data_IF_599083969210
#
_entry.id   IF_599083969210
#
_cell.length_a   1.000
_cell.length_b   1.000
_cell.length_c   1.000
_cell.angle_alpha   90.00
_cell.angle_beta   90.00
_cell.angle_gamma   90.00
#
_symmetry.space_group_name_H-M   'P 1'
#
loop_
_entity.id
_entity.type
_entity.pdbx_description
1 polymer ?
#
# COMPACT_ATOMS: atom_id res chain seq x y z
N UNK A 1 -9.05 -9.43 9.69
CA UNK A 1 -8.16 -8.47 10.27
C UNK A 1 -7.90 -7.35 10.69
N UNK A 2 -7.39 -7.09 11.87
CA UNK A 2 -8.06 -5.51 12.31
C UNK A 2 -7.10 -4.80 11.54
N UNK A 3 -7.98 -2.92 11.52
CA UNK A 3 -7.55 -2.54 10.89
C UNK A 3 -6.40 -1.96 11.43
N UNK A 4 -5.70 -2.31 12.41
CA UNK A 4 -4.23 -1.50 12.93
C UNK A 4 -3.48 -2.38 11.91
N UNK A 5 -3.90 -3.45 11.69
CA UNK A 5 -2.70 -4.00 10.74
C UNK A 5 -2.66 -3.95 9.31
N UNK A 6 -3.85 -3.77 9.17
CA UNK A 6 -3.98 -3.24 7.68
C UNK A 6 -2.93 -1.95 7.71
N UNK A 7 -3.34 -1.04 8.56
CA UNK A 7 -2.73 0.36 8.34
C UNK A 7 -1.15 -0.03 8.21
N UNK A 8 -0.85 -0.49 9.13
CA UNK A 8 0.75 -0.86 8.78
C UNK A 8 1.46 -1.73 8.21
N UNK A 9 0.70 -2.61 7.21
CA UNK A 9 1.18 -3.23 6.59
C UNK A 9 0.89 -1.86 5.13
N UNK A 10 0.05 -0.54 5.08
CA UNK A 10 -0.05 -0.03 4.39
C UNK A 10 1.53 1.01 3.86
N UNK A 11 1.43 1.30 5.31
CA UNK A 11 2.91 2.48 5.63
C UNK A 11 3.99 1.55 5.28
N UNK A 12 3.98 0.31 5.27
CA UNK A 12 5.58 -0.44 5.28
C UNK A 12 5.42 -0.62 3.41
N UNK A 13 4.81 -0.47 2.96
CA UNK A 13 3.77 -0.54 1.62
C UNK A 13 4.80 0.39 0.77
N UNK A 14 4.34 2.14 1.15
CA UNK A 14 4.40 3.21 0.92
C UNK A 14 5.59 3.14 0.72
N UNK A 15 6.53 2.84 1.65
CA UNK A 15 7.93 2.93 1.95
C UNK A 15 8.25 2.14 0.91
N UNK A 16 7.97 1.23 0.43
CA UNK A 16 8.63 0.16 -0.30
C UNK A 16 8.59 1.09 -2.13
N UNK A 17 7.70 1.46 -1.82
CA UNK A 17 7.17 2.51 -2.87
C UNK A 17 7.88 3.61 -3.31
N UNK A 18 7.89 4.39 -2.10
CA UNK A 18 9.16 5.26 -2.73
C UNK A 18 10.41 4.89 -2.52
N UNK A 19 11.14 3.75 -2.21
CA UNK A 19 12.80 3.16 -2.12
C UNK A 19 12.45 2.61 -4.34
N UNK A 20 11.32 2.36 -4.58
CA UNK A 20 11.55 1.78 -5.57
C UNK A 20 11.46 2.70 -6.82
N UNK A 21 10.89 3.90 -6.34
CA UNK A 21 10.53 5.08 -7.40
C UNK A 21 11.77 5.61 -7.17
N UNK A 22 12.68 5.90 -5.94
CA UNK A 22 13.99 6.68 -6.12
C UNK A 22 15.22 5.55 -6.81
N UNK A 23 14.50 4.26 -7.01
CA UNK A 23 15.37 3.72 -7.75
C UNK A 23 15.15 3.78 -9.48
N UNK A 24 13.86 4.64 -9.64
CA UNK A 24 13.32 4.29 -11.19
C UNK A 24 12.90 3.46 -11.23
N UNK A 25 12.44 2.47 -10.60
CA UNK A 25 11.94 0.82 -10.88
C UNK A 25 10.72 0.69 -10.97
N UNK A 26 10.05 1.69 -11.78
CA UNK A 26 9.00 1.84 -11.89
C UNK A 26 7.77 0.84 -11.94
N UNK A 27 7.96 -0.09 -12.64
CA UNK A 27 7.04 -1.19 -12.82
C UNK A 27 7.14 -1.69 -11.15
N UNK A 28 7.61 -1.52 -10.50
CA UNK A 28 7.74 -2.70 -8.83
C UNK A 28 7.16 -1.55 -8.53
N UNK A 29 7.00 0.27 -8.56
CA UNK A 29 6.77 1.00 -7.64
C UNK A 29 4.97 0.51 -7.52
N UNK A 30 4.62 0.50 -9.55
CA UNK A 30 3.39 0.37 -9.57
C UNK A 30 2.35 -0.97 -8.81
N UNK A 31 3.11 -1.75 -8.76
CA UNK A 31 2.80 -3.01 -7.92
C UNK A 31 2.55 -2.92 -6.59
N UNK A 32 2.96 -2.14 -6.20
CA UNK A 32 3.34 -1.84 -4.81
C UNK A 32 2.18 -0.81 -4.28
N UNK A 33 1.76 0.00 -5.53
CA UNK A 33 0.70 0.80 -5.46
C UNK A 33 -0.23 0.62 -5.47
N UNK A 34 -0.77 -0.49 -6.39
CA UNK A 34 -1.74 -1.84 -6.54
C UNK A 34 -2.35 -2.17 -5.27
N UNK A 35 -1.27 -2.70 -4.72
CA UNK A 35 -0.92 -3.33 -3.70
C UNK A 35 -1.59 -2.62 -2.26
N UNK A 36 -1.30 -1.30 -2.06
CA UNK A 36 -2.18 -0.44 -0.99
C UNK A 36 -3.38 0.08 -1.76
N UNK A 37 -3.58 0.12 -2.92
CA UNK A 37 -4.85 0.40 -3.29
C UNK A 37 -6.18 -0.52 -2.76
N UNK A 38 -5.67 -1.45 -2.69
CA UNK A 38 -6.57 -3.09 -2.40
C UNK A 38 -6.47 -2.65 -1.11
N UNK A 39 -5.49 -2.98 -0.10
CA UNK A 39 -5.97 -2.55 1.39
C UNK A 39 -6.36 -1.80 1.96
N UNK A 40 -6.72 -0.47 1.00
CA UNK A 40 -6.87 1.15 1.48
C UNK A 40 -8.85 0.46 1.47
N UNK A 41 -9.14 0.03 0.19
CA UNK A 41 -10.29 -0.48 -0.08
C UNK A 41 -10.58 -1.11 0.69
N UNK A 42 -10.00 -1.96 2.03
CA UNK A 42 -10.53 -2.72 2.94
C UNK A 42 -10.68 -2.21 4.27
N UNK A 43 -10.26 -1.04 4.32
CA UNK A 43 -10.31 -0.06 5.56
C UNK A 43 -11.57 1.02 5.23
N UNK A 44 -11.74 1.37 3.65
CA UNK A 44 -12.92 2.07 3.68
C UNK A 44 -14.07 1.56 3.60
N UNK A 45 -14.05 0.29 3.56
CA UNK A 45 -15.29 -0.75 3.30
C UNK A 45 -16.40 -0.47 4.34
N UNK A 46 -15.25 -0.21 5.60
CA UNK A 46 -16.09 -0.49 7.00
C UNK A 46 -16.59 0.76 7.29
N UNK A 47 -17.28 1.44 5.91
CA UNK A 47 -17.84 2.69 6.68
C UNK A 47 -18.89 2.84 6.27
N UNK A 48 -19.41 1.33 5.61
CA UNK A 48 -20.80 0.93 4.80
C UNK A 48 -21.53 0.73 6.57
#
# INVERSE_FOLDING_TARGET
MPQEEIAKVITQLELAMDLAASKMDFEKAAELRDQIDVLQEKLEKKKH
#
